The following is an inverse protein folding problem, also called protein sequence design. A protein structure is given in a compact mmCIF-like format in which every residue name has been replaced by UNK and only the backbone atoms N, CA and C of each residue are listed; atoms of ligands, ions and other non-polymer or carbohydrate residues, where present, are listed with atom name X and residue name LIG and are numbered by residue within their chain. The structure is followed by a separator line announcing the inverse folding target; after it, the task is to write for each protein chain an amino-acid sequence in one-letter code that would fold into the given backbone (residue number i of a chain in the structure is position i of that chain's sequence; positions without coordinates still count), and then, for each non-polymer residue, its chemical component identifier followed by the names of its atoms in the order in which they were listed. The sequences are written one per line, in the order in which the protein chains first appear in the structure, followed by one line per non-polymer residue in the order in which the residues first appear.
data_IF_482282806610
#
_entry.id   IF_482282806610
#
_cell.length_a   1.000
_cell.length_b   1.000
_cell.length_c   1.000
_cell.angle_alpha   90.00
_cell.angle_beta   90.00
_cell.angle_gamma   90.00
#
_symmetry.space_group_name_H-M   'P 1'
#
loop_
_entity.id
_entity.type
_entity.pdbx_description
1 polymer ?
#
# COMPACT_ATOMS: atom_id res chain seq x y z
N UNK A 1 5.70 12.49 17.06
CA UNK A 1 5.52 10.72 16.74
C UNK A 1 5.38 11.22 15.10
N UNK A 2 5.50 11.34 13.86
CA UNK A 2 4.69 11.65 12.89
C UNK A 2 5.23 10.74 11.86
N UNK A 3 5.88 9.78 11.89
CA UNK A 3 6.17 8.91 10.61
C UNK A 3 5.48 7.94 9.85
N UNK A 4 4.73 7.79 10.97
CA UNK A 4 3.43 7.16 9.98
C UNK A 4 1.89 7.64 9.54
N UNK A 5 2.30 9.11 9.52
CA UNK A 5 1.20 9.79 8.48
C UNK A 5 2.11 10.27 7.02
N UNK A 6 2.88 10.27 7.38
CA UNK A 6 3.99 10.41 5.80
C UNK A 6 3.66 9.33 5.05
N UNK A 7 4.18 8.14 5.74
CA UNK A 7 4.10 7.07 5.42
C UNK A 7 2.68 6.83 4.38
N UNK A 8 2.28 6.69 5.37
CA UNK A 8 0.65 7.41 4.44
C UNK A 8 -0.23 7.83 3.58
N UNK A 9 0.45 8.86 3.41
CA UNK A 9 0.71 9.98 2.25
C UNK A 9 1.13 9.47 0.65
N UNK A 10 2.38 8.66 1.40
CA UNK A 10 3.18 8.33 0.28
C UNK A 10 2.79 7.26 -0.56
N UNK A 11 2.26 6.29 0.41
CA UNK A 11 0.69 5.11 0.12
C UNK A 11 -0.25 5.80 -0.96
N UNK A 12 -0.90 6.79 -0.31
CA UNK A 12 -2.13 7.40 -1.44
C UNK A 12 -1.50 7.49 -2.43
N UNK A 13 -0.44 8.22 -2.64
CA UNK A 13 -0.23 9.47 -3.50
C UNK A 13 -0.34 7.79 -4.93
N UNK A 14 0.35 6.37 -4.63
CA UNK A 14 0.97 5.59 -5.15
C UNK A 14 -0.47 4.93 -5.72
N UNK A 15 -1.69 5.07 -4.66
CA UNK A 15 -2.92 4.29 -4.93
C UNK A 15 -3.13 4.74 -6.02
N UNK A 16 -4.37 3.76 -6.64
CA UNK A 16 -4.83 4.53 -7.58
C UNK A 16 -6.51 4.10 -7.83
N UNK A 17 -7.46 5.15 -7.40
CA UNK A 17 -8.66 5.26 -7.32
C UNK A 17 -9.43 4.95 -8.51
N UNK A 18 -10.09 4.03 -8.71
CA UNK A 18 -11.02 3.26 -9.29
C UNK A 18 -12.80 2.98 -9.06
N UNK A 19 -13.50 3.66 -9.11
CA UNK A 19 -14.94 3.36 -8.64
C UNK A 19 -14.77 4.05 -7.33
N UNK A 20 -14.75 4.66 -7.07
CA UNK A 20 -14.25 5.15 -5.44
C UNK A 20 -14.38 4.16 -4.33
N UNK A 21 -12.73 3.63 -5.13
CA UNK A 21 -12.23 2.57 -4.34
C UNK A 21 -10.97 2.80 -4.58
N UNK A 22 -9.83 3.19 -2.91
CA UNK A 22 -8.64 2.72 -3.39
C UNK A 22 -8.42 1.50 -3.48
N UNK A 23 -7.17 1.28 -4.87
CA UNK A 23 -6.40 0.22 -4.65
C UNK A 23 -5.00 0.19 -5.23
N UNK A 24 -4.55 -0.82 -4.36
CA UNK A 24 -2.79 -0.38 -4.93
C UNK A 24 -2.22 -1.43 -5.12
N UNK A 25 -1.80 -1.79 -5.89
CA UNK A 25 -0.75 -3.14 -6.27
C UNK A 25 0.10 -3.64 -5.52
N UNK A 26 -0.03 -4.86 -5.22
CA UNK A 26 1.33 -5.32 -4.35
C UNK A 26 2.28 -5.02 -4.93
N UNK A 27 2.79 -4.78 -6.55
CA UNK A 27 4.21 -4.57 -6.72
C UNK A 27 4.60 -2.84 -6.02
N UNK A 28 3.50 -2.38 -6.07
CA UNK A 28 3.61 -0.73 -5.70
C UNK A 28 3.98 -0.87 -4.41
N UNK A 29 2.93 -1.62 -3.75
CA UNK A 29 3.52 -1.57 -2.22
C UNK A 29 4.76 -2.43 -1.31
N UNK A 30 4.99 -3.17 -2.51
CA UNK A 30 6.32 -3.85 -2.14
C UNK A 30 7.72 -2.81 -3.17
N UNK A 31 7.16 -2.01 -4.03
CA UNK A 31 8.44 -0.70 -3.76
C UNK A 31 8.52 0.45 -2.82
N UNK A 32 6.94 0.79 -2.43
CA UNK A 32 6.81 1.15 -1.30
C UNK A 32 7.91 0.82 -0.61
N UNK A 33 7.61 0.08 0.09
CA UNK A 33 8.48 -0.95 1.48
C UNK A 33 9.69 -0.72 1.36
N UNK A 34 10.50 -0.69 0.08
CA UNK A 34 12.03 -1.05 -0.58
C UNK A 34 12.42 0.80 -0.73
N UNK A 35 11.50 1.84 -1.29
CA UNK A 35 12.50 2.94 -1.48
C UNK A 35 11.97 3.37 0.21
N UNK A 36 10.94 3.29 1.11
CA UNK A 36 10.67 3.73 2.49
C UNK A 36 11.31 2.94 3.51
N UNK A 37 11.83 1.79 3.36
CA UNK A 37 12.77 1.01 4.14
C UNK A 37 11.84 0.55 5.19
N UNK A 38 10.22 0.70 4.95
CA UNK A 38 9.52 0.42 5.60
C UNK A 38 8.73 -1.66 5.68
N UNK A 39 8.68 -2.07 6.80
CA UNK A 39 8.59 -3.77 6.40
C UNK A 39 7.09 -3.74 5.54
N UNK A 40 7.33 -4.76 4.40
CA UNK A 40 5.77 -4.94 4.21
C UNK A 40 4.60 -5.57 5.09
N UNK A 41 4.73 -5.83 5.89
CA UNK A 41 3.75 -6.23 7.25
C UNK A 41 3.11 -4.91 7.87
N UNK A 42 4.04 -3.77 8.29
CA UNK A 42 3.61 -2.14 8.16
C UNK A 42 3.12 -1.46 7.59
N UNK A 43 3.22 -1.81 5.87
CA UNK A 43 2.29 -1.27 4.91
C UNK A 43 0.92 -2.17 4.48
N UNK A 44 0.83 -3.28 4.75
CA UNK A 44 0.07 -4.13 4.93
C UNK A 44 -0.91 -3.75 5.79
N UNK A 45 -0.73 -3.46 6.87
CA UNK A 45 -1.38 -3.11 8.18
C UNK A 45 -2.31 -1.21 8.25
N UNK A 46 -1.27 -0.48 7.45
CA UNK A 46 -1.14 0.79 7.12
C UNK A 46 -2.95 0.51 6.32
N UNK A 47 -2.44 -0.20 4.47
CA UNK A 47 -3.34 -0.13 3.98
C UNK A 47 -4.95 -0.84 4.34
N UNK A 48 -4.43 -1.57 5.00
CA UNK A 48 -5.66 -2.37 5.60
C UNK A 48 -6.63 -1.53 6.68
N UNK A 49 -5.79 -0.32 7.62
CA UNK A 49 -6.50 0.41 7.85
C UNK A 49 -7.09 1.49 7.44
N UNK A 50 -6.38 1.82 5.82
CA UNK A 50 -6.89 2.78 5.20
C UNK A 50 -7.97 2.44 3.94
N UNK A 51 -8.96 1.15 4.26
CA UNK A 51 -9.73 0.23 3.62
C UNK A 51 -8.68 0.03 1.92
N UNK A 52 -7.19 0.66 1.85
CA UNK A 52 -7.02 0.07 0.27
C UNK A 52 -6.86 -0.94 -0.23
N UNK A 53 -7.29 -1.26 -1.28
CA UNK A 53 -7.68 -2.80 -1.57
C UNK A 53 -6.23 -3.00 -2.08
N UNK A 54 -5.83 -4.17 -1.80
CA UNK A 54 -4.44 -4.54 -2.78
C UNK A 54 -5.19 -5.78 -3.46
N UNK A 55 -4.80 -5.14 -5.32
CA UNK A 55 -5.00 -5.74 -6.37
C UNK A 55 -3.38 -6.09 -7.03
N UNK A 56 -3.93 -7.27 -8.16
CA UNK A 56 -2.79 -8.06 -9.12
C UNK A 56 -1.35 -8.01 -7.59
N UNK A 57 -1.63 -9.30 -6.90
CA UNK A 57 -0.58 -9.90 -6.30
C UNK A 57 0.56 -10.75 -7.67
N UNK A 58 1.83 -10.02 -7.49
CA UNK A 58 2.83 -10.11 -8.48
C UNK A 58 3.44 -11.59 -7.77
N UNK A 59 3.36 -12.13 -6.80
CA UNK A 59 3.37 -13.65 -6.51
C UNK A 59 2.30 -14.88 -6.83
N UNK A 60 0.95 -14.22 -7.22
CA UNK A 60 -0.24 -15.35 -7.35
C UNK A 60 -0.55 -15.71 -6.62
N UNK A 61 -0.16 -15.29 -5.60
CA UNK A 61 -0.67 -15.42 -3.34
C UNK A 61 -2.06 -15.29 -3.67
N UNK A 62 -2.69 -14.49 -4.33
CA UNK A 62 -4.05 -13.92 -3.84
C UNK A 62 -5.22 -14.19 -4.90
N UNK A 63 -5.52 -15.27 -5.36
CA UNK A 63 -6.63 -14.94 -6.09
C UNK A 63 -7.97 -14.30 -6.15
#
# INVERSE_FOLDING_TARGET
MSKKDDLINHILERTRETDGKKKLTCAEAFKLSKELGAGTAEIGRICNQQNIRICKCQLGLFP
#
